data_IF_370072700607
#
_entry.id   IF_370072700607
#
_cell.length_a   1.000
_cell.length_b   1.000
_cell.length_c   1.000
_cell.angle_alpha   90.00
_cell.angle_beta   90.00
_cell.angle_gamma   90.00
#
_symmetry.space_group_name_H-M   'P 1'
#
loop_
_entity.id
_entity.type
_entity.pdbx_description
1 polymer ?
#
# COMPACT_ATOMS: atom_id res chain seq x y z
N UNK A 1 -19.29 -4.97 -5.86
CA UNK A 1 -18.42 -4.81 -4.85
C UNK A 1 -16.91 -5.14 -5.76
N UNK A 2 -17.34 -6.18 -6.41
CA UNK A 2 -15.56 -6.70 -7.39
C UNK A 2 -15.57 -5.82 -8.23
N UNK A 3 -16.35 -4.79 -9.04
CA UNK A 3 -16.45 -4.46 -10.02
C UNK A 3 -15.77 -3.07 -9.37
N UNK A 4 -16.06 -2.41 -8.42
CA UNK A 4 -15.38 -0.98 -7.90
C UNK A 4 -14.02 -1.45 -8.04
N UNK A 5 -13.45 -2.56 -7.71
CA UNK A 5 -12.08 -3.03 -7.35
C UNK A 5 -11.35 -3.16 -8.97
N UNK A 6 -11.92 -3.55 -10.12
CA UNK A 6 -11.84 -3.77 -11.26
C UNK A 6 -11.40 -2.32 -11.68
N UNK A 7 -12.97 -1.83 -11.77
CA UNK A 7 -12.28 -0.06 -12.60
C UNK A 7 -11.15 0.93 -11.54
N UNK A 8 -10.88 0.39 -10.42
CA UNK A 8 -10.24 1.08 -9.95
C UNK A 8 -8.77 0.56 -10.30
N UNK A 9 -8.67 -0.73 -10.75
CA UNK A 9 -7.20 -1.11 -10.97
C UNK A 9 -6.63 -0.37 -12.48
N UNK A 10 -8.02 -0.50 -13.35
CA UNK A 10 -7.75 -0.01 -14.60
C UNK A 10 -7.59 1.44 -14.70
N UNK A 11 -7.84 2.31 -14.15
CA UNK A 11 -7.50 3.56 -13.45
C UNK A 11 -6.28 4.11 -13.48
N UNK A 12 -6.14 3.02 -12.29
CA UNK A 12 -4.65 3.31 -11.63
C UNK A 12 -3.50 3.05 -12.99
N UNK A 13 -4.48 1.75 -13.63
CA UNK A 13 -3.35 1.24 -14.69
C UNK A 13 -2.69 1.85 -15.56
N UNK A 14 -3.79 3.06 -16.15
CA UNK A 14 -3.92 4.23 -17.00
C UNK A 14 -2.86 5.35 -16.63
N UNK A 15 -3.21 5.52 -15.76
CA UNK A 15 -2.61 7.02 -14.80
C UNK A 15 -1.05 6.04 -15.26
N UNK A 16 -0.88 5.06 -14.56
CA UNK A 16 0.39 4.29 -14.64
C UNK A 16 1.57 4.81 -16.14
N UNK A 17 0.77 4.37 -16.77
CA UNK A 17 1.55 3.97 -18.38
C UNK A 17 1.00 5.46 -18.82
N UNK A 18 -0.10 6.91 -18.57
CA UNK A 18 0.73 7.78 -18.90
C UNK A 18 1.53 8.45 -18.03
N UNK A 19 1.27 8.41 -16.94
CA UNK A 19 2.28 9.31 -16.22
C UNK A 19 3.11 8.47 -15.10
N UNK A 20 3.79 8.12 -14.90
CA UNK A 20 4.67 7.03 -13.98
C UNK A 20 4.85 8.27 -13.18
N UNK A 21 5.32 9.35 -13.67
CA UNK A 21 6.12 10.61 -12.87
C UNK A 21 4.71 11.44 -12.47
N UNK A 22 3.78 10.92 -12.64
CA UNK A 22 2.70 11.46 -11.29
C UNK A 22 2.10 10.80 -10.33
N UNK A 23 2.68 9.07 -10.84
CA UNK A 23 2.29 8.56 -9.65
C UNK A 23 3.56 8.58 -8.66
N UNK A 24 4.63 9.06 -8.95
CA UNK A 24 5.96 9.24 -8.14
C UNK A 24 5.61 10.52 -7.33
N UNK A 25 5.29 11.80 -8.30
CA UNK A 25 5.19 12.61 -7.13
C UNK A 25 3.93 12.83 -6.69
N UNK A 26 2.80 12.02 -6.99
CA UNK A 26 1.63 11.84 -6.21
C UNK A 26 1.98 10.87 -4.93
N UNK A 27 2.52 10.21 -4.98
CA UNK A 27 2.93 9.04 -3.70
C UNK A 27 4.00 10.00 -2.76
N UNK A 28 5.15 10.57 -3.55
CA UNK A 28 5.95 11.68 -2.64
C UNK A 28 4.76 12.80 -1.60
N UNK A 29 3.89 13.11 -2.31
CA UNK A 29 3.23 14.27 -2.35
C UNK A 29 2.38 13.91 -0.57
N UNK A 30 1.50 12.74 -1.14
CA UNK A 30 0.70 11.96 -0.25
C UNK A 30 1.50 11.72 1.04
N UNK A 31 2.44 11.21 0.90
CA UNK A 31 3.23 10.68 1.62
C UNK A 31 3.40 11.72 2.55
N UNK A 32 4.00 12.82 2.26
CA UNK A 32 4.55 14.07 2.91
C UNK A 32 3.47 14.75 3.59
N UNK A 33 1.94 14.54 2.77
CA UNK A 33 0.92 15.80 3.32
C UNK A 33 0.32 14.73 4.43
N UNK A 34 0.46 13.60 4.28
CA UNK A 34 0.17 12.37 5.37
C UNK A 34 1.04 12.64 6.93
N UNK A 35 1.97 12.36 6.48
CA UNK A 35 3.45 12.99 7.62
C UNK A 35 2.90 13.86 8.35
N UNK A 36 3.18 15.34 7.98
CA UNK A 36 3.03 16.44 7.81
C UNK A 36 1.60 16.53 8.86
N UNK A 37 0.57 16.08 7.99
CA UNK A 37 -1.00 16.24 9.09
C UNK A 37 -0.77 15.45 10.12
N UNK A 38 -0.35 14.18 10.69
CA UNK A 38 -0.17 13.22 11.41
C UNK A 38 1.40 13.57 12.11
N UNK A 39 1.91 14.45 11.77
CA UNK A 39 2.61 14.86 12.89
C UNK A 39 4.10 13.67 13.19
N UNK A 40 4.15 12.56 12.16
CA UNK A 40 4.80 11.33 12.54
C UNK A 40 3.89 10.27 13.32
N UNK A 41 2.25 10.62 13.76
CA UNK A 41 1.95 9.60 14.68
C UNK A 41 1.50 8.98 14.51
N UNK A 42 1.40 8.15 13.08
CA UNK A 42 1.15 6.93 12.91
C UNK A 42 2.04 6.35 12.41
N UNK A 43 3.17 6.52 12.42
CA UNK A 43 4.41 5.36 12.15
C UNK A 43 4.30 4.65 13.32
N UNK A 44 4.01 4.40 14.56
CA UNK A 44 3.43 3.47 15.48
C UNK A 44 2.54 2.31 14.84
N UNK A 45 1.41 3.32 14.35
CA UNK A 45 0.33 2.10 13.94
C UNK A 45 1.11 1.48 12.20
N UNK A 46 1.37 2.03 11.42
CA UNK A 46 2.11 1.84 10.15
C UNK A 46 3.30 0.31 10.85
N UNK A 47 4.24 0.57 11.44
CA UNK A 47 4.69 -0.23 12.38
C UNK A 47 4.42 -1.39 12.50
N UNK A 48 3.32 -1.40 13.67
CA UNK A 48 1.94 -2.38 14.00
C UNK A 48 1.58 -2.94 12.90
N UNK A 49 1.06 -2.67 11.71
CA UNK A 49 0.38 -3.31 10.83
C UNK A 49 1.46 -3.74 9.71
N UNK A 50 2.83 -3.41 9.48
CA UNK A 50 3.93 -4.28 9.12
C UNK A 50 4.17 -5.40 9.74
N UNK A 51 4.48 -5.31 10.91
CA UNK A 51 5.07 -6.22 11.93
C UNK A 51 3.58 -7.69 11.68
N UNK A 52 2.50 -6.97 12.03
CA UNK A 52 1.12 -8.24 11.39
C UNK A 52 1.55 -9.15 10.34
N UNK A 53 1.65 -8.14 9.36
CA UNK A 53 1.53 -8.57 7.95
C UNK A 53 2.94 -9.60 7.74
N UNK A 54 3.71 -9.21 8.30
CA UNK A 54 5.06 -10.14 8.32
C UNK A 54 4.62 -11.41 8.80
N UNK A 55 4.11 -11.39 10.59
CA UNK A 55 3.80 -11.93 11.24
C UNK A 55 2.72 -13.51 10.29
N UNK A 56 1.64 -12.88 9.90
CA UNK A 56 0.69 -13.25 8.33
C UNK A 56 1.47 -14.07 7.39
N UNK A 57 2.36 -13.51 6.39
CA UNK A 57 3.25 -13.89 5.43
C UNK A 57 3.68 -15.02 5.97
N UNK A 58 4.50 -14.82 6.85
CA UNK A 58 5.42 -15.52 7.62
C UNK A 58 4.79 -16.97 7.61
N UNK A 59 3.70 -16.86 8.42
CA UNK A 59 2.51 -17.68 8.84
C UNK A 59 1.93 -19.02 7.51
N UNK A 60 1.68 -18.09 6.79
CA UNK A 60 1.27 -18.22 5.51
C UNK A 60 2.37 -19.16 4.68
N UNK A 61 3.93 -18.43 4.49
CA UNK A 61 4.70 -18.94 3.55
C UNK A 61 4.69 -20.57 4.77
N UNK A 62 5.32 -20.51 6.00
CA UNK A 62 5.41 -21.90 6.35
C UNK A 62 4.21 -22.88 6.40
N UNK A 63 2.83 -22.76 6.58
CA UNK A 63 1.97 -23.33 6.16
C UNK A 63 2.20 -24.09 4.63
N UNK A 64 2.60 -23.47 3.68
CA UNK A 64 3.07 -23.55 2.16
C UNK A 64 3.88 -24.67 1.98
N UNK A 65 5.03 -24.67 3.04
CA UNK A 65 5.71 -25.74 2.93
C UNK A 65 5.54 -27.25 3.99
N UNK A 66 4.98 -27.00 4.29
CA UNK A 66 4.27 -28.37 5.08
C UNK A 66 2.77 -28.94 4.35
N UNK A 67 2.97 -28.89 2.77
CA UNK A 67 2.15 -30.04 2.11
C UNK A 67 3.15 -30.44 1.02
#
# INVERSE_FOLDING_TARGET
MFDALKNLKDKAAEIAEAHGDAIDNGLEKVGDFIDDKTDGKYSDKIDTGVDKAQDLVERLGEKKQSD
#
